data_IF_052614467120
#
_entry.id   IF_052614467120
#
_cell.length_a   1.000
_cell.length_b   1.000
_cell.length_c   1.000
_cell.angle_alpha   90.00
_cell.angle_beta   90.00
_cell.angle_gamma   90.00
#
_symmetry.space_group_name_H-M   'P 1'
#
loop_
_entity.id
_entity.type
_entity.pdbx_description
1 polymer ?
#
# COMPACT_ATOMS: atom_id res chain seq x y z
N UNK A 1 1.07 20.60 -3.03
CA UNK A 1 0.80 19.54 -2.93
C UNK A 1 1.98 18.79 -2.85
N UNK A 2 2.02 17.88 -2.17
CA UNK A 2 3.18 17.41 -1.72
C UNK A 2 2.87 15.71 -3.11
N UNK A 3 4.30 15.66 -3.61
CA UNK A 3 4.51 14.82 -4.14
C UNK A 3 4.00 13.56 -3.87
N UNK A 4 3.41 12.42 -5.04
CA UNK A 4 3.39 11.28 -4.53
C UNK A 4 3.30 10.26 -5.54
N UNK A 5 3.96 9.19 -4.85
CA UNK A 5 3.89 7.56 -6.01
C UNK A 5 2.84 7.50 -6.57
N UNK A 6 2.56 8.15 -8.14
CA UNK A 6 1.93 7.27 -8.89
C UNK A 6 2.11 5.64 -9.36
N UNK A 7 1.79 5.07 -9.04
CA UNK A 7 2.21 3.61 -9.35
C UNK A 7 1.50 3.34 -10.89
N UNK A 8 0.47 3.97 -11.67
CA UNK A 8 -0.26 3.90 -12.79
C UNK A 8 1.06 4.52 -13.62
N UNK A 9 1.27 6.12 -13.65
CA UNK A 9 2.63 6.18 -14.31
C UNK A 9 3.78 5.70 -14.19
N UNK A 10 4.30 5.27 -13.12
CA UNK A 10 5.34 4.13 -12.93
C UNK A 10 4.88 3.13 -13.80
N UNK A 11 4.22 2.15 -13.68
CA UNK A 11 4.02 0.97 -14.94
C UNK A 11 4.39 1.25 -15.68
N UNK A 12 3.73 2.37 -16.44
CA UNK A 12 3.23 2.78 -17.63
C UNK A 12 5.06 3.07 -18.25
N UNK A 13 6.11 3.19 -17.65
CA UNK A 13 7.13 3.31 -17.55
C UNK A 13 8.06 2.10 -17.83
N UNK A 14 7.56 1.04 -17.76
CA UNK A 14 8.26 -0.21 -17.16
C UNK A 14 8.47 -0.59 -18.78
N UNK A 15 9.23 -1.83 -18.84
CA UNK A 15 9.69 -2.69 -20.16
C UNK A 15 8.50 -3.81 -19.69
N UNK A 16 7.99 -4.27 -20.77
CA UNK A 16 7.04 -5.11 -21.04
C UNK A 16 7.61 -6.21 -19.92
N UNK A 17 8.54 -6.99 -20.17
CA UNK A 17 9.44 -7.71 -19.41
C UNK A 17 8.76 -7.54 -17.05
N UNK A 18 9.02 -6.45 -16.81
CA UNK A 18 8.89 -6.07 -15.71
C UNK A 18 7.83 -6.15 -15.27
N UNK A 19 6.65 -5.36 -16.45
CA UNK A 19 5.22 -5.78 -16.08
C UNK A 19 4.65 -6.82 -16.45
N UNK A 20 4.95 -7.55 -17.48
CA UNK A 20 4.60 -9.37 -16.59
C UNK A 20 4.91 -10.16 -15.91
N UNK A 21 5.92 -9.73 -14.82
CA UNK A 21 6.13 -10.68 -14.08
C UNK A 21 6.26 -10.00 -12.64
N UNK A 22 5.99 -8.38 -12.31
CA UNK A 22 5.32 -8.18 -11.38
C UNK A 22 3.79 -8.06 -11.68
N UNK A 23 3.09 -7.91 -12.90
CA UNK A 23 1.83 -8.62 -12.57
C UNK A 23 1.36 -10.13 -12.46
N UNK A 24 2.30 -10.84 -13.14
CA UNK A 24 1.94 -12.16 -12.58
C UNK A 24 2.15 -12.71 -11.11
N UNK A 25 3.48 -12.33 -10.46
CA UNK A 25 3.27 -12.28 -8.67
C UNK A 25 1.95 -11.84 -8.18
N UNK A 26 1.91 -10.38 -8.33
CA UNK A 26 0.59 -9.54 -7.91
C UNK A 26 -0.65 -10.78 -8.28
N UNK A 27 -1.22 -10.79 -9.47
CA UNK A 27 -2.35 -11.95 -9.42
C UNK A 27 -2.24 -13.43 -8.65
N UNK A 28 -0.98 -14.01 -8.82
CA UNK A 28 -0.67 -14.98 -7.95
C UNK A 28 -0.88 -15.03 -6.26
N UNK A 29 -1.02 -13.48 -5.80
CA UNK A 29 -0.51 -12.95 -4.47
C UNK A 29 -2.25 -12.54 -4.42
N UNK A 30 -3.07 -12.43 -5.16
CA UNK A 30 -4.82 -11.82 -4.96
C UNK A 30 -5.18 -13.38 -4.50
N UNK A 31 -4.48 -14.43 -5.67
CA UNK A 31 -5.37 -15.73 -5.82
C UNK A 31 -5.20 -16.55 -4.25
N UNK A 32 -3.91 -16.06 -3.75
CA UNK A 32 -3.59 -16.79 -2.47
C UNK A 32 -4.29 -16.02 -1.23
N UNK A 33 -4.79 -14.70 -1.15
CA UNK A 33 -5.50 -14.03 -0.50
C UNK A 33 -7.14 -14.93 -0.96
N UNK A 34 -7.52 -14.73 -1.65
CA UNK A 34 -9.05 -15.39 -2.15
C UNK A 34 -8.97 -17.01 -1.82
N UNK A 35 -8.18 -17.55 -1.86
CA UNK A 35 -8.03 -19.03 -1.07
C UNK A 35 -8.61 -19.09 0.65
N UNK A 36 -7.61 -18.13 0.87
CA UNK A 36 -7.68 -17.92 2.37
C UNK A 36 -9.16 -17.56 2.66
N UNK A 37 -9.77 -16.30 2.32
CA UNK A 37 -10.73 -15.78 2.39
C UNK A 37 -12.01 -16.50 2.48
N UNK A 38 -12.02 -17.55 1.59
CA UNK A 38 -12.87 -19.00 0.93
C UNK A 38 -12.95 -20.14 1.86
N UNK A 39 -12.02 -20.22 3.08
CA UNK A 39 -11.59 -21.22 3.68
C UNK A 39 -12.88 -21.08 5.28
N UNK A 40 -13.56 -22.33 5.01
CA UNK A 40 -14.53 -22.33 5.88
C UNK A 40 -14.10 -22.69 7.35
N UNK A 41 -13.02 -22.81 7.39
CA UNK A 41 -11.96 -23.40 8.51
C UNK A 41 -10.65 -23.00 8.78
N UNK A 42 -11.16 -20.68 9.14
CA UNK A 42 -9.96 -20.27 9.52
C UNK A 42 -9.59 -20.27 11.01
N UNK A 43 -10.03 -21.06 11.67
CA UNK A 43 -9.91 -20.58 13.21
C UNK A 43 -9.19 -22.49 14.02
N UNK A 44 -9.51 -23.49 12.67
CA UNK A 44 -8.98 -24.77 13.47
C UNK A 44 -7.74 -25.45 12.54
N UNK A 45 -7.57 -25.11 11.86
CA UNK A 45 -6.00 -24.64 10.83
C UNK A 45 -6.17 -25.99 10.31
N UNK A 46 -6.80 -27.31 10.28
CA UNK A 46 -6.57 -28.19 9.70
C UNK A 46 -7.34 -28.24 7.34
N UNK A 47 -7.21 -26.99 7.37
CA UNK A 47 -7.46 -27.00 5.77
C UNK A 47 -6.55 -26.99 5.17
N UNK A 48 -5.78 -27.99 4.57
CA UNK A 48 -4.73 -28.17 3.57
C UNK A 48 -4.63 -26.87 2.44
N UNK A 49 -5.18 -26.31 2.37
CA UNK A 49 -5.49 -25.05 0.94
C UNK A 49 -5.27 -23.79 1.76
N UNK A 50 -5.90 -23.86 3.12
CA UNK A 50 -5.67 -22.63 3.77
C UNK A 50 -4.14 -22.77 4.04
N UNK A 51 -3.69 -23.95 4.57
CA UNK A 51 -2.14 -23.92 5.09
C UNK A 51 -1.31 -23.14 4.25
N UNK A 52 -1.59 -23.84 2.56
CA UNK A 52 -0.91 -23.65 1.53
C UNK A 52 -0.99 -22.32 0.76
N UNK A 53 -2.30 -21.79 0.94
CA UNK A 53 -2.06 -20.32 0.95
C UNK A 53 -1.35 -18.75 1.32
N UNK A 54 -1.78 -19.57 2.88
CA UNK A 54 -0.69 -18.55 3.81
C UNK A 54 0.74 -18.73 3.86
N UNK A 55 0.95 -19.85 3.39
CA UNK A 55 2.66 -20.16 3.07
C UNK A 55 2.89 -19.59 1.72
N UNK A 56 1.71 -19.51 0.79
CA UNK A 56 2.01 -18.89 -0.41
C UNK A 56 1.58 -17.06 -0.73
N UNK A 57 1.14 -16.43 0.59
CA UNK A 57 0.75 -15.40 0.71
C UNK A 57 2.51 -14.66 1.16
N UNK A 58 2.80 -15.37 2.34
CA UNK A 58 4.25 -15.15 2.55
C UNK A 58 5.45 -15.02 1.83
N UNK A 59 5.63 -16.29 0.74
CA UNK A 59 5.99 -16.43 -0.38
C UNK A 59 6.32 -15.59 -1.64
N UNK A 60 5.30 -15.08 -1.79
CA UNK A 60 4.81 -13.97 -2.83
C UNK A 60 4.70 -12.34 -2.84
N UNK A 61 4.61 -12.14 -1.07
CA UNK A 61 4.85 -10.72 -1.32
C UNK A 61 6.27 -10.43 -0.86
N UNK A 62 7.49 -11.61 -0.37
CA UNK A 62 8.83 -11.16 -0.34
C UNK A 62 9.09 -11.14 -2.05
N UNK A 63 8.77 -12.31 -2.84
CA UNK A 63 9.01 -12.54 -4.13
C UNK A 63 8.29 -10.93 -5.62
N UNK A 64 7.32 -10.43 -4.79
CA UNK A 64 6.58 -9.29 -5.15
C UNK A 64 7.60 -8.05 -4.86
N UNK A 65 7.89 -7.71 -3.92
CA UNK A 65 8.79 -6.75 -3.50
C UNK A 65 10.46 -7.34 -4.30
N UNK A 66 10.44 -8.44 -4.61
CA UNK A 66 11.81 -8.50 -5.55
C UNK A 66 12.02 -8.05 -6.68
N UNK A 67 10.69 -8.61 -7.41
CA UNK A 67 10.81 -8.16 -8.88
C UNK A 67 10.48 -6.60 -9.00
N UNK A 68 9.97 -6.03 -7.98
CA UNK A 68 10.32 -4.78 -7.91
C UNK A 68 10.87 -3.69 -7.94
N UNK A 69 11.87 -4.41 -7.16
CA UNK A 69 13.22 -3.66 -6.73
C UNK A 69 14.17 -4.25 -7.99
N UNK A 70 13.92 -5.18 -8.58
CA UNK A 70 14.77 -5.46 -10.26
C UNK A 70 14.52 -4.57 -10.90
N UNK A 71 13.04 -4.20 -11.05
CA UNK A 71 12.62 -2.88 -12.10
C UNK A 71 12.81 -1.69 -12.29
N UNK A 72 12.57 -1.51 -10.64
CA UNK A 72 12.82 0.12 -9.99
C UNK A 72 13.74 0.24 -9.37
N UNK A 73 14.93 1.37 -9.46
CA UNK A 73 15.47 1.72 -8.16
C UNK A 73 14.59 1.97 -6.63
N UNK A 74 15.16 1.79 -5.80
CA UNK A 74 14.40 2.12 -4.25
C UNK A 74 14.57 3.44 -4.45
N UNK A 75 15.35 4.47 -5.07
CA UNK A 75 15.10 6.00 -5.37
C UNK A 75 13.61 6.61 -5.65
N UNK A 76 13.39 5.82 -6.35
CA UNK A 76 12.09 5.93 -7.23
C UNK A 76 10.92 5.97 -6.54
N UNK A 77 10.80 5.00 -5.02
CA UNK A 77 9.99 5.78 -3.64
C UNK A 77 10.54 6.87 -3.30
N UNK A 78 11.16 7.71 -3.35
CA UNK A 78 11.54 8.97 -2.44
C UNK A 78 11.75 10.15 -2.98
N UNK A 79 11.09 11.13 -2.85
CA UNK A 79 10.91 12.77 -2.89
C UNK A 79 12.25 12.80 -3.28
N UNK A 80 13.26 14.28 -3.91
CA UNK A 80 13.97 14.80 -4.17
C UNK A 80 14.85 15.28 -2.90
N UNK A 81 14.04 15.18 -1.93
CA UNK A 81 14.67 15.39 -0.60
C UNK A 81 14.90 14.29 0.66
N UNK A 82 14.50 13.41 -0.34
CA UNK A 82 15.33 12.00 0.19
C UNK A 82 13.91 11.13 1.24
N UNK A 83 12.85 12.39 1.44
CA UNK A 83 11.62 11.64 2.27
C UNK A 83 10.69 10.32 1.17
N UNK A 84 10.21 9.20 2.12
CA UNK A 84 9.33 8.51 1.02
C UNK A 84 8.39 8.97 0.83
N UNK A 85 7.92 8.66 -0.46
CA UNK A 85 6.63 8.88 -0.97
C UNK A 85 5.25 7.93 -0.86
N UNK A 86 4.35 8.91 -0.53
CA UNK A 86 3.30 8.26 0.16
C UNK A 86 2.15 7.93 -1.51
N UNK A 87 1.67 6.73 -1.58
CA UNK A 87 0.75 6.69 -2.72
C UNK A 87 -0.30 7.32 -3.09
N UNK A 88 -0.38 7.63 -4.09
CA UNK A 88 -1.46 8.49 -4.87
C UNK A 88 -2.66 7.88 -4.92
N UNK A 89 -2.80 6.69 -4.46
CA UNK A 89 -4.41 6.04 -4.31
C UNK A 89 -4.24 6.37 -2.83
N UNK A 90 -3.83 6.93 -2.23
CA UNK A 90 -4.20 6.95 -0.15
C UNK A 90 -5.14 7.69 -0.16
N UNK A 91 -5.51 8.52 -0.77
CA UNK A 91 -6.35 10.52 -0.87
C UNK A 91 -5.88 11.19 -0.09
N UNK A 92 -6.42 12.40 0.36
CA UNK A 92 -6.16 13.18 1.32
C UNK A 92 -5.52 12.65 2.34
N UNK A 93 -4.77 13.37 3.35
CA UNK A 93 -4.21 12.78 4.94
C UNK A 93 -3.30 14.43 5.20
N UNK A 94 -3.45 14.34 6.60
CA UNK A 94 -3.11 15.13 7.16
C UNK A 94 -1.50 15.53 7.14
N UNK A 95 -1.05 16.89 6.81
CA UNK A 95 0.42 17.09 6.78
C UNK A 95 1.11 17.31 7.97
N UNK A 96 0.30 17.13 9.25
CA UNK A 96 0.61 17.37 10.84
C UNK A 96 0.69 15.83 11.31
N UNK A 97 0.17 15.18 11.45
CA UNK A 97 -0.68 13.80 12.30
C UNK A 97 -0.83 12.60 11.23
N UNK A 98 -0.49 12.85 10.00
CA UNK A 98 -0.79 11.77 9.15
C UNK A 98 -2.46 11.20 9.04
N UNK A 99 -3.41 11.60 9.94
CA UNK A 99 -4.62 10.78 10.00
C UNK A 99 -5.06 10.88 7.82
N UNK A 100 -6.42 10.32 7.76
CA UNK A 100 -6.84 9.62 6.38
C UNK A 100 -8.04 9.56 6.53
N UNK A 101 -8.88 9.43 5.46
CA UNK A 101 -10.66 9.34 5.51
C UNK A 101 -10.75 7.88 6.14
N UNK A 102 -9.66 7.08 6.13
CA UNK A 102 -10.29 5.41 6.83
C UNK A 102 -9.42 5.54 8.11
N UNK A 103 -8.76 6.39 8.40
CA UNK A 103 -7.76 6.62 9.76
C UNK A 103 -8.13 8.14 10.37
N UNK A 104 -9.21 8.21 10.77
CA UNK A 104 -9.79 9.70 11.65
C UNK A 104 -8.81 9.78 13.30
N UNK A 105 -8.58 10.91 13.42
CA UNK A 105 -7.62 11.27 14.77
C UNK A 105 -8.85 10.55 15.74
N UNK A 106 -8.54 10.46 16.86
CA UNK A 106 -8.58 10.43 18.14
C UNK A 106 -8.91 11.36 19.05
N UNK A 107 -10.27 12.43 19.37
CA UNK A 107 -11.86 11.96 19.04
C UNK A 107 -11.42 12.35 17.55
N UNK A 108 -12.58 11.63 16.44
CA UNK A 108 -12.52 11.94 15.76
C UNK A 108 -12.67 13.69 14.95
N UNK A 109 -11.64 14.19 14.25
CA UNK A 109 -11.56 14.82 13.44
C UNK A 109 -12.09 15.22 12.14
N UNK A 110 -11.99 16.11 11.37
CA UNK A 110 -12.68 16.33 10.18
C UNK A 110 -11.61 16.96 9.54
N UNK A 111 -11.88 17.18 7.82
CA UNK A 111 -10.96 18.00 6.73
C UNK A 111 -11.15 19.70 6.87
N UNK A 112 -10.53 20.48 7.29
CA UNK A 112 -10.72 22.02 7.38
C UNK A 112 -9.81 22.32 6.11
N UNK A 113 -8.71 22.35 5.44
CA UNK A 113 -8.07 22.11 4.28
C UNK A 113 -7.72 20.78 3.67
N UNK A 114 -7.36 20.75 2.83
CA UNK A 114 -6.89 19.92 1.34
C UNK A 114 -5.98 18.45 2.31
N UNK A 115 -5.35 19.37 3.06
CA UNK A 115 -4.08 18.07 3.70
C UNK A 115 -4.11 18.92 5.26
N UNK A 116 -5.09 19.31 5.69
CA UNK A 116 -5.03 19.66 7.58
C UNK A 116 -6.51 19.32 8.21
N UNK A 117 -6.16 18.13 9.20
CA UNK A 117 -7.62 18.18 9.82
C UNK A 117 -7.83 18.83 10.68
N UNK A 118 -8.96 18.93 11.31
CA UNK A 118 -9.53 20.11 12.57
C UNK A 118 -8.40 19.74 13.89
N UNK A 119 -8.34 19.04 14.07
CA UNK A 119 -7.44 18.75 15.41
C UNK A 119 -6.27 19.33 15.24
N UNK A 120 -5.64 19.28 14.36
CA UNK A 120 -4.08 20.01 13.99
C UNK A 120 -4.00 21.36 13.60
N UNK A 121 -5.76 21.85 13.46
CA UNK A 121 -5.83 23.16 13.07
C UNK A 121 -6.12 24.11 14.77
N UNK A 122 -6.89 23.19 15.18
CA UNK A 122 -7.06 23.69 16.58
C UNK A 122 -5.67 23.59 17.48
N UNK A 123 -4.82 22.56 17.43
CA UNK A 123 -3.29 22.74 17.97
C UNK A 123 -2.45 23.97 17.48
N UNK A 124 -2.71 24.27 16.34
CA UNK A 124 -1.78 25.39 15.70
C UNK A 124 -2.79 26.97 16.06
N UNK A 125 -3.16 26.98 16.64
CA UNK A 125 -4.33 28.50 17.31
C UNK A 125 -4.09 28.23 18.53
N UNK A 126 -3.10 27.76 18.91
CA UNK A 126 -2.75 28.02 20.65
C UNK A 126 -1.48 27.93 20.64
#
# INVERSE_FOLDING_TARGET
MTERFDGSKVWAGLAPEHQAEIGAVALELISAWWAQEQSPDQFDGNDPVLRAAEAADHALINELRQVVVDALPMTAFNAPDGKPLLPSRLGPFCRNCGCTQENACVPSCWWVEDDLCSSCAKEAAR
#
